data_IF_553686062895
#
_entry.id   IF_553686062895
#
_cell.length_a   1.000
_cell.length_b   1.000
_cell.length_c   1.000
_cell.angle_alpha   90.00
_cell.angle_beta   90.00
_cell.angle_gamma   90.00
#
_symmetry.space_group_name_H-M   'P 1'
#
loop_
_entity.id
_entity.type
_entity.pdbx_description
1 polymer ?
#
# COMPACT_ATOMS: atom_id res chain seq x y z
N UNK A 1 2.87 -5.83 -22.19
CA UNK A 1 3.01 -5.08 -20.97
C UNK A 1 4.19 -5.69 -20.73
N UNK A 2 4.94 -5.54 -19.64
CA UNK A 2 6.23 -5.58 -19.39
C UNK A 2 6.07 -6.19 -17.55
N UNK A 3 5.12 -7.02 -17.20
CA UNK A 3 5.14 -7.66 -15.91
C UNK A 3 3.78 -8.40 -16.64
N UNK A 4 2.95 -9.59 -16.21
CA UNK A 4 1.56 -10.10 -16.61
C UNK A 4 0.95 -9.64 -15.22
N UNK A 5 -0.46 -9.61 -14.68
CA UNK A 5 -1.31 -9.72 -14.62
C UNK A 5 -1.55 -10.97 -13.75
N UNK A 6 -1.61 -11.80 -12.31
CA UNK A 6 -2.26 -12.82 -12.03
C UNK A 6 -3.55 -13.32 -11.71
N UNK A 7 -4.54 -14.16 -12.40
CA UNK A 7 -5.81 -14.50 -11.67
C UNK A 7 -6.05 -14.04 -10.22
N UNK A 8 -7.04 -13.45 -9.99
CA UNK A 8 -7.44 -13.25 -8.59
C UNK A 8 -6.91 -11.62 -8.33
N UNK A 9 -5.65 -11.03 -8.99
CA UNK A 9 -5.38 -9.68 -8.82
C UNK A 9 -6.40 -8.69 -9.16
N UNK A 10 -6.97 -8.02 -7.90
CA UNK A 10 -8.23 -7.13 -8.61
C UNK A 10 -7.29 -5.82 -8.79
N UNK A 11 -5.86 -5.78 -8.04
CA UNK A 11 -5.24 -4.01 -9.10
C UNK A 11 -3.85 -4.52 -8.82
N UNK A 12 -2.74 -3.86 -10.03
CA UNK A 12 -1.64 -3.91 -9.97
C UNK A 12 -1.31 -2.80 -9.51
N UNK A 13 0.05 -2.35 -8.61
CA UNK A 13 0.23 -0.84 -8.69
C UNK A 13 2.00 -1.62 -8.73
N UNK A 14 2.03 -0.36 -9.47
CA UNK A 14 3.55 -0.27 -10.65
C UNK A 14 4.14 1.15 -10.11
N UNK A 15 5.57 0.70 -9.42
CA UNK A 15 6.53 2.15 -9.53
C UNK A 15 7.35 2.23 -10.59
N UNK A 16 7.21 3.15 -10.87
CA UNK A 16 8.12 4.06 -11.89
C UNK A 16 9.55 4.23 -11.56
N UNK A 17 10.41 3.57 -11.81
CA UNK A 17 11.57 4.01 -11.50
C UNK A 17 12.53 4.55 -12.39
N UNK A 18 12.52 5.23 -13.32
CA UNK A 18 13.12 5.92 -14.12
C UNK A 18 13.03 7.60 -13.93
N UNK A 19 12.43 8.30 -13.47
CA UNK A 19 11.63 9.95 -12.60
C UNK A 19 12.84 9.87 -12.21
N UNK A 20 14.03 10.60 -12.10
CA UNK A 20 14.83 11.28 -11.67
C UNK A 20 15.06 12.46 -10.65
N UNK A 21 13.41 12.90 -10.53
CA UNK A 21 13.24 13.90 -9.19
C UNK A 21 11.85 13.71 -8.86
N UNK A 22 11.79 12.53 -8.45
CA UNK A 22 9.99 11.92 -7.86
C UNK A 22 9.51 10.06 -8.24
N UNK A 23 9.36 9.60 -6.87
CA UNK A 23 8.21 8.22 -7.48
C UNK A 23 6.97 8.47 -7.74
N UNK A 24 6.55 8.09 -8.62
CA UNK A 24 5.50 7.82 -9.43
C UNK A 24 4.92 6.26 -9.15
N UNK A 25 3.53 6.33 -9.23
CA UNK A 25 3.27 4.73 -9.14
C UNK A 25 1.69 4.97 -10.43
N UNK A 26 1.58 3.62 -11.01
CA UNK A 26 0.50 3.45 -11.48
C UNK A 26 -0.32 2.40 -11.38
N UNK A 27 -1.53 2.26 -11.38
CA UNK A 27 -2.29 1.20 -10.90
C UNK A 27 -3.32 0.88 -12.21
N UNK A 28 -2.95 -0.39 -12.05
CA UNK A 28 -4.04 -0.78 -13.17
C UNK A 28 -5.06 -2.55 -12.93
N UNK A 29 -6.10 -2.53 -13.27
CA UNK A 29 -7.17 -3.15 -13.58
C UNK A 29 -6.59 -4.64 -14.08
N UNK A 30 -7.24 -5.56 -13.37
CA UNK A 30 -7.05 -6.97 -14.07
C UNK A 30 -6.98 -7.06 -15.85
N UNK A 31 -7.74 -6.22 -16.19
CA UNK A 31 -7.78 -5.90 -17.98
C UNK A 31 -5.99 -5.57 -18.37
N UNK A 32 -5.35 -4.97 -17.13
CA UNK A 32 -4.17 -4.18 -17.39
C UNK A 32 -4.65 -2.24 -18.51
N UNK A 33 -6.10 -1.98 -17.42
CA UNK A 33 -6.02 -0.85 -17.98
C UNK A 33 -5.88 -0.20 -16.90
N UNK A 34 -5.04 1.29 -17.33
CA UNK A 34 -4.81 1.99 -16.12
C UNK A 34 -6.01 2.82 -15.68
N UNK A 35 -5.87 2.74 -14.54
CA UNK A 35 -7.28 3.06 -13.57
C UNK A 35 -6.98 3.82 -12.33
N UNK A 36 -5.30 4.39 -12.02
CA UNK A 36 -5.42 5.13 -10.95
C UNK A 36 -3.81 5.38 -11.23
N UNK A 37 -3.25 6.73 -11.13
CA UNK A 37 -1.81 7.60 -11.11
C UNK A 37 -2.00 8.04 -10.28
N UNK A 38 -0.38 8.06 -9.47
CA UNK A 38 -0.01 9.11 -8.65
C UNK A 38 1.40 9.74 -9.05
N UNK A 39 1.37 10.65 -9.14
CA UNK A 39 2.37 11.84 -9.21
C UNK A 39 2.49 12.47 -7.63
N UNK A 40 4.26 11.45 -7.29
CA UNK A 40 4.50 12.12 -6.10
C UNK A 40 5.47 13.41 -6.57
N UNK A 41 5.04 14.45 -6.12
CA UNK A 41 6.47 15.51 -6.29
C UNK A 41 7.46 15.23 -4.91
N UNK A 42 8.36 15.58 -5.70
CA UNK A 42 9.58 14.62 -4.99
C UNK A 42 9.87 14.31 -3.50
N UNK A 43 10.29 13.02 -3.38
CA UNK A 43 11.43 13.12 -2.09
C UNK A 43 10.76 12.64 -0.33
N UNK A 44 9.43 13.66 -0.16
CA UNK A 44 8.77 13.58 0.84
C UNK A 44 7.71 12.65 1.09
N UNK A 45 7.73 11.73 2.13
CA UNK A 45 6.88 10.86 2.63
C UNK A 45 5.97 11.58 3.43
N UNK A 46 5.83 13.50 4.22
CA UNK A 46 5.21 13.88 4.89
C UNK A 46 4.33 15.01 3.64
N UNK A 47 4.34 14.44 2.47
CA UNK A 47 3.30 15.48 1.67
C UNK A 47 1.77 14.50 1.28
N UNK A 48 1.32 15.18 1.16
CA UNK A 48 -0.32 14.81 0.54
C UNK A 48 -0.03 13.50 -0.39
N UNK A 49 -0.62 12.35 -0.73
CA UNK A 49 -0.36 11.55 -1.90
C UNK A 49 -1.46 11.70 -2.64
N UNK A 50 -1.76 11.83 -3.84
CA UNK A 50 -3.24 12.18 -4.70
C UNK A 50 -3.00 10.95 -5.77
N UNK A 51 -4.28 10.22 -6.05
CA UNK A 51 -4.23 9.16 -6.87
C UNK A 51 -5.32 9.94 -7.60
N UNK A 52 -5.13 10.04 -9.20
CA UNK A 52 -5.56 10.12 -10.40
C UNK A 52 -6.33 9.53 -11.33
N UNK A 53 -7.14 9.47 -12.27
CA UNK A 53 -7.83 8.60 -12.44
C UNK A 53 -6.50 8.02 -14.28
N UNK A 54 -5.57 9.19 -14.59
CA UNK A 54 -4.76 9.02 -15.25
C UNK A 54 -4.10 9.97 -15.05
N UNK A 55 -2.87 9.65 -15.85
CA UNK A 55 -1.82 10.60 -16.11
C UNK A 55 -1.65 11.73 -16.14
N UNK A 56 -2.59 12.63 -17.22
CA UNK A 56 -3.18 13.96 -16.57
C UNK A 56 -3.20 14.49 -15.64
N UNK A 57 -3.86 13.62 -14.80
CA UNK A 57 -4.32 14.09 -13.01
C UNK A 57 -5.77 15.23 -13.33
N UNK A 58 -6.51 15.22 -14.48
CA UNK A 58 -7.66 16.31 -14.70
C UNK A 58 -8.61 15.98 -13.40
N UNK A 59 -8.36 14.51 -13.10
CA UNK A 59 -9.90 13.97 -12.06
C UNK A 59 -8.69 13.41 -11.13
N UNK A 60 -9.17 13.29 -9.75
CA UNK A 60 -8.48 13.05 -8.80
C UNK A 60 -9.68 11.74 -8.23
N UNK A 61 -9.19 10.83 -7.83
CA UNK A 61 -10.02 9.63 -7.69
C UNK A 61 -9.56 9.50 -5.92
N UNK A 62 -8.57 9.51 -4.85
CA UNK A 62 -8.74 9.77 -3.90
C UNK A 62 -7.32 10.93 -3.48
N UNK A 63 -7.23 11.57 -2.23
CA UNK A 63 -6.76 12.20 -1.59
C UNK A 63 -5.95 11.48 0.10
N UNK A 64 -4.58 11.01 0.24
CA UNK A 64 -4.01 10.56 1.23
C UNK A 64 -3.26 11.53 1.87
N UNK A 65 -3.28 11.72 3.03
CA UNK A 65 -3.34 12.98 3.78
C UNK A 65 -2.22 12.55 4.99
N UNK A 66 -1.10 12.89 4.76
CA UNK A 66 -0.12 12.24 6.38
C UNK A 66 -0.64 13.50 6.95
N UNK A 67 -1.35 12.58 8.59
CA UNK A 67 -0.94 13.90 9.93
C UNK A 67 0.14 13.44 10.56
N UNK A 68 0.69 14.83 11.25
CA UNK A 68 2.11 14.64 12.03
C UNK A 68 2.04 14.50 13.17
N UNK A 69 2.91 13.19 13.76
CA UNK A 69 2.52 12.60 14.82
C UNK A 69 3.49 12.94 15.77
N UNK A 70 2.99 13.05 16.80
CA UNK A 70 3.46 12.75 18.10
C UNK A 70 3.17 11.48 18.82
N UNK A 71 4.23 10.96 19.00
CA UNK A 71 4.45 9.78 20.07
C UNK A 71 4.12 8.62 19.78
N UNK A 72 3.11 7.78 18.48
CA UNK A 72 2.34 7.11 17.74
C UNK A 72 2.74 6.18 16.75
N UNK A 73 3.34 6.72 15.69
CA UNK A 73 3.66 6.26 14.26
C UNK A 73 2.82 6.97 13.56
N UNK A 74 2.83 7.12 12.11
CA UNK A 74 1.96 7.84 11.19
C UNK A 74 0.56 7.26 10.87
N UNK A 75 -0.09 8.39 10.75
CA UNK A 75 -1.51 8.13 10.63
C UNK A 75 -1.75 9.11 9.33
N UNK A 76 -2.39 8.30 8.00
CA UNK A 76 -2.59 8.50 6.80
C UNK A 76 -4.32 8.56 6.93
N UNK A 77 -4.87 10.45 6.23
CA UNK A 77 -6.30 10.35 6.27
C UNK A 77 -6.26 9.44 4.39
N UNK A 78 -7.24 8.79 4.59
CA UNK A 78 -7.86 8.75 3.12
C UNK A 78 -9.09 9.19 3.18
N UNK A 79 -9.46 9.95 1.54
CA UNK A 79 -9.99 11.04 1.45
C UNK A 79 -11.04 10.99 0.39
N UNK A 80 -12.39 11.39 -0.59
CA UNK A 80 -12.73 11.90 -1.75
C UNK A 80 -12.11 13.11 -1.84
N UNK A 81 -11.60 13.83 -3.05
CA UNK A 81 -11.17 14.87 -3.39
C UNK A 81 -12.02 16.13 -3.23
N UNK A 82 -13.69 15.39 -2.79
CA UNK A 82 -14.76 16.53 -1.75
C UNK A 82 -14.38 16.82 -0.56
N UNK A 83 -13.14 15.95 -0.26
CA UNK A 83 -12.88 16.18 1.72
C UNK A 83 -13.96 14.84 2.60
N UNK A 84 -14.47 14.37 2.16
CA UNK A 84 -15.50 13.38 2.62
C UNK A 84 -14.39 12.35 2.81
N UNK A 85 -14.43 12.01 4.54
CA UNK A 85 -13.64 10.91 4.45
C UNK A 85 -13.82 9.47 4.31
N UNK A 86 -12.85 8.85 3.76
CA UNK A 86 -13.31 7.47 3.58
C UNK A 86 -12.67 6.56 4.94
N UNK A 87 -11.40 6.86 5.71
CA UNK A 87 -10.92 6.05 6.56
C UNK A 87 -9.75 6.60 6.69
N UNK A 88 -8.83 5.79 7.58
CA UNK A 88 -7.37 6.32 7.83
C UNK A 88 -6.30 4.62 8.15
N UNK A 89 -5.18 5.09 7.91
CA UNK A 89 -4.22 3.56 7.81
C UNK A 89 -3.22 4.44 9.18
N UNK A 90 -3.16 3.72 9.86
CA UNK A 90 -2.01 3.84 11.24
C UNK A 90 -1.21 2.89 11.07
N UNK A 91 -0.05 3.33 10.51
CA UNK A 91 1.30 2.41 10.88
C UNK A 91 1.57 1.98 12.37
N UNK A 92 1.86 1.43 12.81
CA UNK A 92 2.49 1.50 14.59
C UNK A 92 3.70 1.49 14.17
N UNK A 93 4.52 2.18 15.09
CA UNK A 93 5.45 2.55 15.38
C UNK A 93 6.57 1.40 15.24
N UNK A 94 7.82 1.84 15.01
CA UNK A 94 8.83 0.70 14.71
C UNK A 94 9.91 0.70 16.18
N UNK A 95 9.61 -0.05 17.28
CA UNK A 95 9.96 -0.25 18.52
C UNK A 95 11.55 -1.01 18.42
N UNK A 96 11.93 -1.38 16.91
CA UNK A 96 13.27 -2.31 16.38
C UNK A 96 12.89 -2.51 15.22
N UNK A 97 14.19 -2.70 14.59
CA UNK A 97 14.67 -2.97 12.96
C UNK A 97 13.72 -4.39 12.51
N UNK A 98 13.02 -4.88 14.14
CA UNK A 98 12.72 -6.44 13.64
C UNK A 98 11.16 -6.42 13.73
N UNK A 99 10.98 -5.30 13.82
CA UNK A 99 9.30 -5.63 14.72
C UNK A 99 8.41 -5.75 13.21
N UNK A 100 7.77 -6.06 12.97
CA UNK A 100 6.79 -6.56 11.65
C UNK A 100 6.06 -4.82 11.33
N UNK A 101 5.79 -4.81 10.05
CA UNK A 101 5.36 -3.71 9.67
C UNK A 101 3.59 -4.14 9.87
N UNK A 102 3.02 -3.81 10.58
CA UNK A 102 1.98 -3.86 11.04
C UNK A 102 0.67 -2.68 11.11
N UNK A 103 -0.05 -2.39 10.19
CA UNK A 103 -0.81 -0.84 9.95
C UNK A 103 -2.14 -1.27 10.52
N UNK A 104 -2.85 -0.41 11.25
CA UNK A 104 -4.35 -0.15 12.04
C UNK A 104 -5.19 0.22 10.71
N UNK A 105 -6.08 -0.08 10.78
CA UNK A 105 -7.09 0.48 9.60
C UNK A 105 -8.51 1.18 10.51
N UNK A 106 -9.11 1.89 10.33
CA UNK A 106 -9.93 2.93 11.05
C UNK A 106 -11.10 3.50 10.23
N UNK A 107 -12.29 3.04 10.57
CA UNK A 107 -13.32 3.37 9.72
C UNK A 107 -13.71 5.18 9.78
N UNK A 108 -14.52 5.50 8.98
CA UNK A 108 -14.84 7.11 9.01
C UNK A 108 -14.96 7.88 10.39
N UNK A 109 -15.98 6.67 11.02
CA UNK A 109 -15.70 6.95 12.62
C UNK A 109 -14.87 7.28 13.40
N UNK A 110 -13.92 7.00 13.28
CA UNK A 110 -12.61 6.76 13.85
C UNK A 110 -12.32 5.67 14.52
N UNK A 111 -13.09 4.58 14.48
CA UNK A 111 -13.18 3.35 15.06
C UNK A 111 -11.99 2.47 14.24
N UNK A 112 -11.32 1.67 15.01
CA UNK A 112 -10.23 0.47 14.39
C UNK A 112 -11.32 -0.56 13.78
N UNK A 113 -11.30 -1.12 12.47
CA UNK A 113 -12.09 -1.82 11.85
C UNK A 113 -11.29 -2.87 11.63
N UNK A 114 -9.76 -2.65 10.99
CA UNK A 114 -9.12 -3.86 10.56
C UNK A 114 -7.59 -3.47 11.31
N UNK A 115 -6.88 -4.53 10.41
CA UNK A 115 -5.28 -4.32 10.56
C UNK A 115 -4.64 -5.29 9.40
N UNK A 116 -3.30 -4.20 9.02
CA UNK A 116 -2.45 -4.90 7.54
C UNK A 116 -1.41 -6.03 9.02
N UNK A 117 -1.00 -7.11 8.47
CA UNK A 117 0.10 -7.54 8.79
C UNK A 117 0.67 -8.34 7.84
N UNK A 118 2.58 -8.42 7.58
CA UNK A 118 3.28 -9.45 7.24
C UNK A 118 3.25 -10.87 7.41
N UNK A 119 3.16 -11.65 7.00
CA UNK A 119 3.00 -12.79 6.78
C UNK A 119 4.45 -13.26 6.94
N UNK A 120 4.31 -14.43 8.70
CA UNK A 120 5.27 -14.86 9.27
C UNK A 120 6.15 -16.21 8.72
N UNK A 121 5.39 -16.62 8.05
CA UNK A 121 5.57 -17.72 7.41
C UNK A 121 7.46 -17.82 6.16
N UNK A 122 8.03 -16.92 5.98
CA UNK A 122 8.83 -16.80 4.73
C UNK A 122 10.14 -16.62 5.37
N UNK A 123 10.34 -16.25 6.64
CA UNK A 123 11.56 -15.57 7.21
C UNK A 123 11.50 -17.09 8.47
N UNK A 124 10.63 -18.15 8.73
CA UNK A 124 11.42 -19.33 9.39
C UNK A 124 12.07 -20.13 8.75
N UNK A 125 12.35 -20.38 7.26
CA UNK A 125 13.51 -21.38 7.41
C UNK A 125 14.66 -20.63 6.59
N UNK A 126 14.47 -19.57 5.96
CA UNK A 126 16.06 -18.93 5.52
C UNK A 126 16.67 -17.74 6.22
N UNK A 127 16.25 -17.94 7.62
CA UNK A 127 17.39 -17.15 8.68
C UNK A 127 18.53 -17.42 8.82
N UNK A 128 19.66 -18.42 8.60
CA UNK A 128 20.41 -19.00 8.95
C UNK A 128 21.23 -18.90 7.79
N UNK A 129 21.62 -17.61 6.48
CA UNK A 129 22.71 -18.04 6.09
C UNK A 129 23.35 -16.48 5.65
N UNK A 130 21.96 -15.66 5.40
CA UNK A 130 22.68 -14.14 4.47
C UNK A 130 21.61 -13.52 4.88
N UNK A 131 21.75 -12.25 6.29
CA UNK A 131 21.08 -11.15 6.23
C UNK A 131 20.99 -9.80 4.83
N UNK A 132 21.48 -9.78 3.56
CA UNK A 132 21.60 -9.42 2.48
C UNK A 132 20.48 -10.08 1.65
N UNK A 133 20.17 -11.39 1.92
CA UNK A 133 18.87 -11.95 0.96
C UNK A 133 17.48 -11.19 1.33
N UNK A 134 17.40 -11.12 2.87
CA UNK A 134 16.70 -10.89 3.12
C UNK A 134 15.25 -9.74 2.15
N UNK A 135 16.43 -9.04 2.22
CA UNK A 135 16.04 -7.51 1.65
C UNK A 135 15.40 -7.82 0.05
N UNK A 136 15.65 -8.99 -0.26
CA UNK A 136 15.27 -9.47 -1.64
C UNK A 136 13.42 -10.54 -1.83
N UNK A 137 13.28 -10.28 -0.33
CA UNK A 137 12.36 -11.78 -0.55
C UNK A 137 11.10 -11.26 -0.56
N UNK A 138 10.05 -11.49 -1.54
CA UNK A 138 8.64 -11.11 -2.14
C UNK A 138 7.99 -11.20 -0.42
N UNK A 139 7.57 -10.21 -0.17
CA UNK A 139 6.73 -9.85 1.31
C UNK A 139 4.91 -10.17 0.81
N UNK A 140 4.43 -10.62 1.91
CA UNK A 140 2.96 -11.04 1.45
C UNK A 140 2.53 -10.23 2.51
N UNK A 141 1.30 -9.28 2.83
CA UNK A 141 0.53 -8.48 3.75
C UNK A 141 -0.72 -9.08 3.88
N UNK A 142 -1.48 -8.98 4.58
CA UNK A 142 -3.11 -9.51 4.37
C UNK A 142 -3.69 -8.40 5.61
N UNK A 143 -4.77 -7.91 4.97
CA UNK A 143 -5.95 -7.51 5.42
C UNK A 143 -6.78 -8.03 6.00
N UNK A 144 -6.82 -7.81 7.52
CA UNK A 144 -8.09 -8.78 7.94
C UNK A 144 -8.68 -7.74 8.91
N UNK A 145 -10.01 -7.99 9.24
CA UNK A 145 -11.07 -7.10 10.00
C UNK A 145 -10.76 -7.84 11.35
N UNK A 146 -11.21 -6.86 12.43
CA UNK A 146 -11.54 -6.93 13.78
C UNK A 146 -11.99 -8.72 14.19
N UNK A 147 -13.05 -8.61 13.71
CA UNK A 147 -14.11 -10.12 13.57
C UNK A 147 -12.97 -10.80 12.84
N UNK A 148 -11.61 -11.14 12.43
CA UNK A 148 -10.86 -11.77 12.15
C UNK A 148 -11.27 -12.50 10.10
N UNK A 149 -12.26 -11.53 9.46
CA UNK A 149 -12.63 -11.76 8.29
C UNK A 149 -11.90 -11.49 7.26
N UNK A 150 -11.12 -11.99 6.25
CA UNK A 150 -9.72 -12.05 5.20
C UNK A 150 -10.64 -10.98 4.46
N UNK A 151 -10.06 -9.88 4.21
CA UNK A 151 -10.94 -8.53 3.45
C UNK A 151 -9.99 -8.49 1.72
N UNK A 152 -8.54 -8.61 2.61
CA UNK A 152 -7.87 -8.22 0.62
C UNK A 152 -6.19 -9.27 1.41
N UNK A 153 -5.44 -9.27 0.42
CA UNK A 153 -3.92 -9.73 0.41
C UNK A 153 -3.08 -8.63 -0.68
N UNK A 154 -2.01 -8.33 0.17
CA UNK A 154 -1.01 -7.55 -1.32
C UNK A 154 0.41 -8.01 -0.85
N UNK A 155 0.73 -8.65 -2.29
CA UNK A 155 2.12 -8.93 -2.55
C UNK A 155 2.77 -8.20 -3.37
N UNK A 156 4.01 -8.15 -2.77
CA UNK A 156 5.39 -7.38 -3.42
C UNK A 156 6.21 -8.51 -4.56
N UNK A 157 5.81 -8.10 -5.94
CA UNK A 157 6.55 -9.02 -6.80
C UNK A 157 8.12 -7.98 -6.73
N UNK A 158 9.25 -8.48 -6.38
CA UNK A 158 10.55 -8.19 -7.00
C UNK A 158 10.56 -8.81 -8.27
N UNK A 159 11.33 -7.93 -9.55
CA UNK A 159 12.45 -7.96 -10.59
C UNK A 159 13.06 -6.76 -10.39
N UNK A 160 14.52 -7.29 -10.44
CA UNK A 160 15.95 -6.21 -11.27
C UNK A 160 14.84 -4.86 -11.91
N UNK A 161 13.96 -5.11 -12.30
CA UNK A 161 13.65 -4.08 -13.80
C UNK A 161 12.30 -3.49 -12.86
N UNK A 162 11.61 -4.08 -12.48
CA UNK A 162 10.06 -3.86 -12.26
C UNK A 162 9.74 -3.96 -10.42
N UNK A 163 9.58 -3.07 -10.00
CA UNK A 163 8.84 -3.46 -8.71
C UNK A 163 7.62 -3.32 -8.65
N UNK A 164 6.65 -3.86 -8.19
CA UNK A 164 5.19 -3.85 -8.63
C UNK A 164 4.78 -4.37 -6.94
N UNK A 165 3.43 -3.95 -6.63
CA UNK A 165 2.33 -4.55 -6.06
C UNK A 165 1.48 -5.01 -6.21
N UNK A 166 0.82 -6.37 -6.08
CA UNK A 166 -0.31 -7.10 -6.32
C UNK A 166 -1.93 -6.71 -5.21
N UNK A 167 -2.42 -6.43 -5.50
CA UNK A 167 -3.65 -6.65 -4.31
C UNK A 167 -4.85 -6.94 -4.93
N UNK A 168 -4.80 -8.13 -4.09
CA UNK A 168 -6.41 -9.26 -4.39
C UNK A 168 -7.33 -8.69 -3.69
N UNK A 169 -8.41 -8.50 -3.75
CA UNK A 169 -10.01 -8.05 -2.90
C UNK A 169 -10.68 -9.43 -3.04
N UNK A 170 -10.70 -9.91 -1.98
CA UNK A 170 -11.59 -11.30 -1.73
C UNK A 170 -13.12 -11.43 -2.11
N UNK A 171 -13.97 -10.00 -1.53
CA UNK A 171 -14.82 -9.77 -1.45
C UNK A 171 -15.17 -7.86 -1.04
N UNK A 172 -16.27 -7.76 -1.66
CA UNK A 172 -16.57 -6.34 -1.53
C UNK A 172 -16.81 -6.30 0.16
N UNK A 173 -16.38 -5.20 1.05
CA UNK A 173 -16.44 -5.21 2.46
C UNK A 173 -17.36 -4.35 2.99
N UNK A 174 -18.31 -4.56 3.67
CA UNK A 174 -18.99 -3.23 4.53
C UNK A 174 -18.66 -1.90 4.90
N UNK A 175 -17.65 -2.62 5.67
CA UNK A 175 -16.97 -1.51 6.91
C UNK A 175 -15.62 -0.81 5.62
N UNK A 176 -15.14 -1.43 5.06
CA UNK A 176 -13.49 -1.22 4.65
C UNK A 176 -14.23 -0.71 3.22
N UNK A 177 -14.17 0.67 2.84
CA UNK A 177 -14.15 0.89 0.96
C UNK A 177 -12.91 0.38 0.33
N UNK A 178 -13.61 0.09 -0.67
CA UNK A 178 -12.14 -0.27 -1.78
C UNK A 178 -11.32 0.95 -2.11
N UNK A 179 -11.44 2.01 -2.12
CA UNK A 179 -10.10 2.95 -2.27
C UNK A 179 -9.55 3.01 -0.62
N UNK A 180 -9.53 2.92 0.22
CA UNK A 180 -8.74 2.70 1.36
C UNK A 180 -8.06 1.12 1.30
N UNK A 181 -8.95 0.91 0.45
CA UNK A 181 -7.38 -1.33 0.35
C UNK A 181 -6.63 -0.47 -0.76
N UNK A 182 -7.32 -0.03 -1.23
CA UNK A 182 -6.01 0.39 -2.41
C UNK A 182 -5.30 1.28 -2.12
N UNK A 183 -5.24 2.52 -1.30
CA UNK A 183 -4.75 3.66 -0.46
C UNK A 183 -3.66 3.01 0.68
N UNK A 184 -4.20 1.58 1.07
CA UNK A 184 -3.10 0.67 1.79
C UNK A 184 -1.99 0.27 0.86
N UNK A 185 -2.46 -0.32 -0.30
CA UNK A 185 -1.21 -1.06 -1.25
C UNK A 185 -0.72 0.22 -1.88
N UNK A 186 -0.71 1.48 -1.96
CA UNK A 186 -0.32 2.40 -2.52
C UNK A 186 0.69 2.95 -1.29
N UNK A 187 0.18 3.22 -0.08
CA UNK A 187 1.18 3.48 1.01
C UNK A 187 2.48 1.91 0.95
N UNK A 188 1.70 1.18 1.22
CA UNK A 188 2.90 0.10 1.22
C UNK A 188 3.83 0.21 0.47
N UNK A 189 3.52 0.30 -0.85
CA UNK A 189 4.52 0.19 -2.02
C UNK A 189 5.17 1.40 -2.25
N UNK A 190 4.81 2.51 -1.54
CA UNK A 190 5.28 3.71 -1.36
C UNK A 190 6.75 3.40 -0.61
N UNK A 191 6.47 3.20 0.49
CA UNK A 191 7.30 2.86 2.20
C UNK A 191 8.30 1.78 1.76
N UNK A 192 7.91 0.43 1.41
CA UNK A 192 8.48 -0.64 1.26
C UNK A 192 10.00 0.06 0.59
N UNK A 193 9.87 0.77 -0.61
CA UNK A 193 10.59 1.13 -1.72
C UNK A 193 11.72 2.29 -0.95
N UNK A 194 11.98 2.28 0.34
CA UNK A 194 12.79 3.32 1.44
C UNK A 194 13.61 2.52 2.09
N UNK A 195 13.30 1.43 2.13
CA UNK A 195 13.69 0.57 3.27
C UNK A 195 15.36 -0.31 2.71
N UNK A 196 15.82 -0.09 1.80
CA UNK A 196 16.60 -0.53 0.83
C UNK A 196 17.61 0.41 0.01
#
# INVERSE_FOLDING_TARGET
MAFNIEPGESYTIRRQFFKLLGAAFHVYDPDGRLVGYCKQRAFKLKEDLRICTDESCAQELMVIRARSIIDFGATYDVTLPTGEALGSLRRKGLTSSFVRDEWLIFGRDGRQIGRITEDSGTKAFLRRYIDFMNMLLPQTFHLVREDGTPVAAYRTHFNLFVHRMSVSVFADDPEIDDLVILAAGCLLAAIEGRQG
#
